data_IF_446974987283
#
_entry.id   IF_446974987283
#
_cell.length_a   1.000
_cell.length_b   1.000
_cell.length_c   1.000
_cell.angle_alpha   90.00
_cell.angle_beta   90.00
_cell.angle_gamma   90.00
#
_symmetry.space_group_name_H-M   'P 1'
#
loop_
_entity.id
_entity.type
_entity.pdbx_description
1 polymer ?
#
# COMPACT_ATOMS: atom_id res chain seq x y z
N UNK A 1 10.22 21.62 14.46
CA UNK A 1 11.23 22.05 13.95
C UNK A 1 11.73 20.74 12.91
N UNK A 2 11.92 21.08 11.72
CA UNK A 2 11.81 20.36 10.51
C UNK A 2 13.02 20.79 9.60
N UNK A 3 14.37 19.41 9.70
CA UNK A 3 15.57 19.34 8.90
C UNK A 3 15.44 19.31 7.48
N UNK A 4 16.03 19.95 6.75
CA UNK A 4 16.05 19.47 5.78
C UNK A 4 17.11 18.53 5.53
N UNK A 5 16.39 17.16 4.47
CA UNK A 5 17.43 16.39 4.36
C UNK A 5 17.91 16.38 2.62
N UNK A 6 19.49 16.73 2.62
CA UNK A 6 20.01 16.48 1.04
C UNK A 6 19.94 15.06 0.54
N UNK A 7 19.41 14.83 -1.08
CA UNK A 7 19.59 14.24 -2.01
C UNK A 7 18.22 14.55 -2.96
N UNK A 8 18.10 13.22 -3.20
CA UNK A 8 17.07 13.47 -4.72
C UNK A 8 16.04 12.32 -4.82
N UNK A 9 14.93 12.71 -5.29
CA UNK A 9 13.42 12.18 -5.02
C UNK A 9 13.75 10.61 -5.60
N UNK A 10 13.48 9.64 -4.51
CA UNK A 10 13.93 8.45 -5.05
C UNK A 10 12.78 7.95 -6.34
N UNK A 11 11.54 8.50 -6.12
CA UNK A 11 10.93 7.76 -7.48
C UNK A 11 11.54 8.44 -8.75
N UNK A 12 12.16 9.49 -8.44
CA UNK A 12 12.85 9.91 -9.73
C UNK A 12 14.54 8.90 -10.06
N UNK A 13 14.75 8.55 -9.25
CA UNK A 13 16.63 8.18 -9.02
C UNK A 13 16.74 6.89 -9.31
N UNK A 14 15.15 5.96 -8.63
CA UNK A 14 15.38 4.23 -8.68
C UNK A 14 15.51 3.65 -9.95
N UNK A 15 14.91 4.14 -10.95
CA UNK A 15 15.18 3.39 -11.91
C UNK A 15 16.82 4.06 -12.45
N UNK A 16 17.66 4.63 -12.24
CA UNK A 16 18.60 4.62 -12.81
C UNK A 16 20.00 3.71 -11.41
N UNK A 17 19.68 3.14 -11.14
CA UNK A 17 20.13 2.45 -9.46
C UNK A 17 20.21 0.86 -10.02
N UNK A 18 20.80 0.06 -10.32
CA UNK A 18 20.94 -1.33 -10.53
C UNK A 18 20.42 -2.08 -9.43
N UNK A 19 19.71 -3.49 -10.23
CA UNK A 19 19.17 -4.00 -9.06
C UNK A 19 19.23 -4.46 -7.70
N UNK A 20 20.04 -4.94 -7.55
CA UNK A 20 21.14 -4.92 -6.12
C UNK A 20 20.60 -3.68 -4.97
N UNK A 21 20.84 -2.67 -5.59
CA UNK A 21 21.04 -0.77 -5.07
C UNK A 21 19.58 -0.62 -4.71
N UNK A 22 18.66 -0.98 -5.73
CA UNK A 22 17.57 -0.49 -5.81
C UNK A 22 16.62 -1.71 -4.65
N UNK A 23 16.99 -2.92 -4.17
CA UNK A 23 16.41 -3.53 -3.56
C UNK A 23 17.01 -3.70 -1.83
N UNK A 24 18.29 -3.20 -1.95
CA UNK A 24 18.80 -2.80 -0.43
C UNK A 24 18.16 -1.65 0.10
N UNK A 25 17.92 -0.46 -0.99
CA UNK A 25 17.44 0.50 -0.07
C UNK A 25 16.18 0.43 0.16
N UNK A 26 15.42 -0.50 -0.90
CA UNK A 26 14.06 -0.94 -0.35
C UNK A 26 13.76 -2.12 1.08
N UNK A 27 15.09 -2.77 1.29
CA UNK A 27 15.18 -3.17 2.69
C UNK A 27 15.34 -2.16 3.87
N UNK A 28 16.14 -1.24 3.42
CA UNK A 28 16.26 -0.24 4.73
C UNK A 28 14.85 0.52 4.83
N UNK A 29 14.13 1.25 3.93
CA UNK A 29 13.27 1.91 4.04
C UNK A 29 11.73 0.67 4.57
N UNK A 30 12.10 -0.93 4.59
CA UNK A 30 11.16 -1.70 4.76
C UNK A 30 11.58 -1.65 6.63
N UNK A 31 12.86 -2.00 7.05
CA UNK A 31 12.90 -1.87 8.43
C UNK A 31 12.93 -0.07 8.95
N UNK A 32 12.81 0.52 8.33
CA UNK A 32 12.36 1.98 9.12
C UNK A 32 11.07 2.22 8.87
N UNK A 33 10.19 1.69 8.03
CA UNK A 33 8.37 1.51 8.62
C UNK A 33 8.64 0.54 9.85
N UNK A 34 9.16 -0.73 10.12
CA UNK A 34 8.99 -1.91 11.39
C UNK A 34 9.50 -0.79 12.14
N UNK A 35 10.27 0.12 12.54
CA UNK A 35 10.44 1.03 13.49
C UNK A 35 9.07 1.99 13.30
N UNK A 36 8.49 2.66 12.57
CA UNK A 36 7.13 3.96 13.21
C UNK A 36 6.32 2.48 13.17
N UNK A 37 5.81 1.10 12.70
CA UNK A 37 4.64 0.28 13.23
C UNK A 37 5.17 -0.53 14.69
N UNK A 38 7.10 0.03 15.34
CA UNK A 38 6.69 -0.45 16.73
C UNK A 38 6.16 0.55 17.67
N UNK A 39 5.55 1.57 17.48
CA UNK A 39 4.86 2.52 18.36
C UNK A 39 3.51 2.04 18.12
N UNK A 40 2.86 1.80 19.51
CA UNK A 40 1.89 1.37 19.70
C UNK A 40 0.97 2.33 19.46
N UNK A 41 -0.40 1.88 18.90
CA UNK A 41 -1.80 3.28 18.90
C UNK A 41 -2.18 3.08 20.30
N UNK A 42 -2.87 4.37 20.54
CA UNK A 42 -3.47 4.70 21.80
C UNK A 42 -4.55 4.08 22.21
N UNK A 43 -4.74 3.21 23.74
CA UNK A 43 -5.58 2.72 24.05
C UNK A 43 -7.03 2.93 23.57
N UNK A 44 -7.46 4.58 23.52
CA UNK A 44 -8.94 4.60 23.18
C UNK A 44 -8.69 4.44 21.76
N UNK A 45 -8.58 3.91 20.89
CA UNK A 45 -8.48 3.35 19.80
C UNK A 45 -9.83 2.67 19.14
N UNK A 46 -10.58 2.54 18.18
CA UNK A 46 -11.33 1.68 18.13
C UNK A 46 -11.12 0.21 17.76
N UNK A 47 -11.54 -0.82 17.83
CA UNK A 47 -11.48 -1.72 17.20
C UNK A 47 -10.98 -2.19 15.63
N UNK A 48 -10.06 -2.47 15.14
CA UNK A 48 -9.57 -2.29 13.87
C UNK A 48 -10.64 -3.31 12.94
N UNK A 49 -10.98 -4.21 13.30
CA UNK A 49 -12.46 -5.58 13.25
C UNK A 49 -12.95 -4.55 12.62
N UNK A 50 -14.28 -4.15 13.51
CA UNK A 50 -15.31 -3.16 12.77
C UNK A 50 -14.79 -2.28 12.65
N UNK A 51 -13.85 -1.39 12.81
CA UNK A 51 -13.45 0.03 12.58
C UNK A 51 -13.45 0.21 10.36
N UNK A 52 -12.52 -0.88 9.93
CA UNK A 52 -12.21 -1.41 8.94
C UNK A 52 -13.49 -2.17 8.09
N UNK A 53 -13.81 -3.35 8.00
CA UNK A 53 -15.73 -3.56 8.09
C UNK A 53 -16.08 -2.25 7.63
N UNK A 54 -16.29 -1.62 8.83
CA UNK A 54 -17.21 -0.62 7.81
C UNK A 54 -16.96 0.17 7.01
N UNK A 55 -15.38 0.50 6.81
CA UNK A 55 -14.75 1.33 6.30
C UNK A 55 -14.97 0.53 4.95
N UNK A 56 -14.59 -0.67 5.01
CA UNK A 56 -15.11 -1.85 3.07
C UNK A 56 -17.15 -1.40 3.22
N UNK A 57 -17.49 -1.74 3.81
CA UNK A 57 -19.05 -2.03 3.63
C UNK A 57 -19.72 -0.32 2.94
N UNK A 58 -18.96 0.68 3.55
CA UNK A 58 -19.35 2.44 2.77
C UNK A 58 -18.48 2.22 1.54
N UNK A 59 -17.18 1.51 1.48
CA UNK A 59 -16.59 1.61 0.17
C UNK A 59 -17.54 1.06 -0.96
N UNK A 60 -17.99 -0.37 -1.02
CA UNK A 60 -18.29 -0.95 -1.93
C UNK A 60 -19.88 -0.45 -2.12
N UNK A 61 -20.92 0.21 -0.75
CA UNK A 61 -22.05 0.96 -1.22
C UNK A 61 -21.58 2.20 -2.09
N UNK A 62 -20.71 3.06 -1.73
CA UNK A 62 -20.53 4.06 -2.87
C UNK A 62 -19.70 3.59 -4.02
N UNK A 63 -19.16 2.70 -4.34
CA UNK A 63 -19.26 2.05 -5.67
C UNK A 63 -20.25 1.83 -6.70
N UNK A 64 -21.15 1.00 -5.92
CA UNK A 64 -22.54 0.53 -6.22
C UNK A 64 -23.61 1.88 -6.57
N UNK A 65 -23.11 2.47 -5.97
CA UNK A 65 -24.38 3.71 -5.64
C UNK A 65 -23.69 4.96 -6.99
N UNK A 66 -22.31 4.86 -7.65
CA UNK A 66 -21.70 5.91 -8.16
C UNK A 66 -21.96 5.10 -10.55
N UNK A 67 -22.59 3.78 -10.20
CA UNK A 67 -23.09 3.17 -11.45
C UNK A 67 -22.32 3.07 -12.78
N UNK A 68 -20.93 3.48 -12.34
CA UNK A 68 -19.79 3.20 -13.35
C UNK A 68 -19.23 1.94 -13.31
N UNK A 69 -19.81 1.42 -14.46
CA UNK A 69 -19.06 -0.39 -14.32
C UNK A 69 -17.50 0.12 -14.31
N UNK A 70 -16.94 -1.20 -13.73
CA UNK A 70 -15.26 -1.41 -13.86
C UNK A 70 -15.17 -2.58 -14.33
N UNK A 71 -14.81 -2.99 -15.66
CA UNK A 71 -14.29 -4.46 -15.79
C UNK A 71 -13.69 -5.10 -14.21
N UNK A 72 -13.94 -6.79 -13.85
CA UNK A 72 -13.41 -7.36 -12.77
C UNK A 72 -13.93 -7.12 -11.56
N UNK A 73 -14.65 -5.64 -11.39
CA UNK A 73 -15.09 -5.34 -10.18
C UNK A 73 -16.32 -6.40 -9.21
N UNK A 74 -16.30 -7.23 -9.98
CA UNK A 74 -17.13 -8.39 -9.25
C UNK A 74 -16.30 -9.68 -8.62
N UNK A 75 -15.08 -9.61 -9.22
CA UNK A 75 -14.11 -10.30 -8.47
C UNK A 75 -13.86 -9.65 -7.51
N UNK A 76 -13.01 -8.14 -7.34
CA UNK A 76 -12.54 -7.88 -6.85
C UNK A 76 -13.71 -7.70 -5.37
N UNK A 77 -14.82 -7.59 -5.68
CA UNK A 77 -16.03 -7.58 -4.46
C UNK A 77 -15.71 -8.35 -4.03
N UNK A 78 -15.89 -10.21 -4.51
CA UNK A 78 -15.59 -11.78 -4.01
C UNK A 78 -14.45 -11.54 -3.09
N UNK A 79 -13.49 -11.18 -3.36
CA UNK A 79 -12.61 -11.48 -2.62
C UNK A 79 -12.28 -10.49 -1.63
N UNK A 80 -12.87 -9.53 -1.43
CA UNK A 80 -12.83 -8.58 -0.58
C UNK A 80 -14.00 -9.13 0.80
N UNK A 81 -15.45 -9.59 -0.04
CA UNK A 81 -16.36 -10.46 1.11
C UNK A 81 -15.28 -11.75 1.56
N UNK A 82 -14.65 -12.88 0.74
CA UNK A 82 -13.96 -13.63 1.35
C UNK A 82 -12.72 -13.42 2.38
N UNK A 83 -11.95 -12.42 2.39
CA UNK A 83 -10.92 -12.02 2.56
C UNK A 83 -10.98 -11.29 4.24
N UNK A 84 -12.31 -10.54 3.94
CA UNK A 84 -12.61 -9.42 5.46
C UNK A 84 -12.88 -10.08 7.07
N UNK A 85 -12.33 -11.70 6.95
CA UNK A 85 -12.12 -12.40 8.22
C UNK A 85 -10.70 -12.15 8.71
N UNK A 86 -9.98 -11.97 7.88
CA UNK A 86 -8.42 -11.52 8.22
C UNK A 86 -8.14 -10.13 9.11
N UNK A 87 -8.99 -9.32 9.25
CA UNK A 87 -8.92 -7.95 9.58
C UNK A 87 -9.28 -8.39 10.81
N UNK A 88 -9.63 -10.02 11.44
CA UNK A 88 -10.07 -9.94 13.27
C UNK A 88 -8.74 -9.55 14.20
N UNK A 89 -8.82 -9.26 14.82
CA UNK A 89 -7.84 -9.25 16.40
C UNK A 89 -6.53 -8.32 15.89
N UNK A 90 -6.50 -7.67 14.24
CA UNK A 90 -5.41 -6.90 14.13
C UNK A 90 -5.10 -6.19 15.20
N UNK A 91 -3.69 -5.65 15.27
CA UNK A 91 -2.93 -5.10 16.50
C UNK A 91 -3.14 -3.30 15.40
N UNK A 92 -2.94 -2.17 15.79
CA UNK A 92 -2.90 -1.37 15.76
C UNK A 92 -1.85 -0.26 15.82
N UNK A 93 -0.87 0.26 15.04
CA UNK A 93 0.48 1.14 15.34
C UNK A 93 0.62 2.48 14.66
N UNK A 94 1.70 3.02 15.27
CA UNK A 94 1.17 4.61 14.06
C UNK A 94 1.74 4.01 12.90
N UNK A 95 1.28 4.64 12.09
CA UNK A 95 1.48 4.85 10.73
C UNK A 95 2.08 6.07 10.09
N UNK A 96 2.81 6.22 9.00
CA UNK A 96 3.39 7.37 8.22
C UNK A 96 1.88 8.22 7.18
N UNK A 97 1.28 7.08 6.68
CA UNK A 97 -0.32 7.20 6.37
C UNK A 97 -0.14 7.39 4.85
N UNK A 98 0.99 7.92 4.88
CA UNK A 98 1.91 7.97 2.86
C UNK A 98 2.90 7.23 2.58
N UNK A 99 3.62 6.42 3.04
CA UNK A 99 4.54 5.82 2.79
C UNK A 99 4.86 4.94 1.45
N UNK A 100 5.49 5.86 0.44
CA UNK A 100 5.55 5.32 -1.22
C UNK A 100 6.93 5.86 -1.70
N UNK A 101 7.61 5.86 -2.77
CA UNK A 101 9.09 6.19 -2.94
C UNK A 101 9.06 7.67 -3.42
N UNK A 102 7.94 8.61 -3.65
CA UNK A 102 7.70 9.74 -3.40
C UNK A 102 8.14 10.31 -2.61
N UNK A 103 7.70 9.94 -1.19
CA UNK A 103 8.00 10.55 -0.13
C UNK A 103 9.27 10.07 0.51
N UNK A 104 10.00 9.56 -0.57
CA UNK A 104 11.46 9.20 -0.21
C UNK A 104 12.94 9.84 -0.53
N UNK A 105 13.67 10.30 -0.05
CA UNK A 105 14.78 10.84 -0.54
C UNK A 105 16.17 9.72 -0.24
N UNK A 106 16.78 9.73 -1.60
CA UNK A 106 18.37 9.13 -1.70
C UNK A 106 19.02 9.78 -1.56
N UNK A 107 20.04 10.12 -0.24
CA UNK A 107 20.93 10.36 -0.08
C UNK A 107 22.17 10.14 -0.85
N UNK A 108 23.45 11.21 -1.36
CA UNK A 108 24.60 10.82 -1.89
C UNK A 108 25.43 9.72 -1.53
N UNK A 109 25.38 9.18 -0.33
CA UNK A 109 25.89 8.66 0.59
C UNK A 109 25.06 6.83 -0.09
N UNK A 110 24.12 6.98 -0.37
CA UNK A 110 23.14 6.00 -0.71
C UNK A 110 22.31 5.46 0.15
N UNK A 111 21.81 6.41 1.34
CA UNK A 111 21.08 5.82 2.29
C UNK A 111 18.67 6.68 1.68
N UNK A 112 18.38 5.59 2.75
CA UNK A 112 16.88 6.18 2.26
C UNK A 112 16.48 7.06 3.49
N UNK A 113 16.07 8.32 2.84
CA UNK A 113 15.29 9.06 4.01
C UNK A 113 13.84 9.46 3.98
N UNK A 114 13.24 9.67 4.71
CA UNK A 114 11.45 9.34 4.64
C UNK A 114 11.43 10.84 5.18
N UNK A 115 10.59 10.99 4.65
CA UNK A 115 9.65 12.58 4.72
C UNK A 115 7.91 13.00 4.58
N UNK A 116 7.46 13.87 5.09
CA UNK A 116 6.18 14.47 4.76
C UNK A 116 5.59 13.30 5.78
N UNK A 117 5.95 13.56 6.53
CA UNK A 117 4.53 12.87 8.10
C UNK A 117 3.89 14.28 8.42
N UNK A 118 3.24 14.29 7.31
CA UNK A 118 1.94 15.39 7.48
C UNK A 118 0.21 14.41 7.64
N UNK A 119 0.05 13.23 7.50
CA UNK A 119 -0.62 11.96 7.80
C UNK A 119 -0.75 11.10 7.96
N UNK A 120 0.06 11.33 9.17
CA UNK A 120 0.12 10.76 10.16
C UNK A 120 -0.75 9.74 10.93
N UNK A 121 -1.22 8.71 11.21
CA UNK A 121 -2.58 8.28 11.29
C UNK A 121 -2.42 6.89 12.34
N UNK A 122 -3.14 5.92 13.06
CA UNK A 122 -3.31 4.87 13.87
C UNK A 122 -4.25 3.83 13.09
N UNK A 123 -3.50 2.48 12.92
CA UNK A 123 -4.44 1.48 11.79
C UNK A 123 -3.53 0.32 11.79
N UNK A 124 -3.70 -0.94 11.23
CA UNK A 124 -3.00 -2.06 11.08
C UNK A 124 -1.73 -1.82 10.40
N UNK A 125 -0.74 -2.06 10.74
CA UNK A 125 0.72 -1.81 9.71
C UNK A 125 0.99 -2.79 8.70
N UNK A 126 -0.12 -3.26 8.51
CA UNK A 126 0.00 -4.06 6.93
C UNK A 126 -0.81 -3.47 6.14
N UNK A 127 -1.30 -2.10 6.83
CA UNK A 127 -2.97 -1.55 5.48
C UNK A 127 -1.88 -0.28 5.22
N UNK A 128 -0.40 -0.08 5.68
CA UNK A 128 0.60 0.77 5.05
C UNK A 128 1.10 0.57 3.71
N UNK A 129 1.04 -0.78 3.42
CA UNK A 129 1.84 -1.21 2.16
C UNK A 129 0.34 -1.53 1.22
N UNK A 130 -0.45 -0.72 1.33
CA UNK A 130 -2.09 -0.69 0.20
C UNK A 130 -1.20 0.97 -0.86
N UNK A 131 0.31 1.44 -0.36
CA UNK A 131 0.39 2.21 -1.42
C UNK A 131 1.76 1.59 -2.35
N UNK A 132 2.06 0.15 -1.74
CA UNK A 132 2.99 -0.65 -2.00
C UNK A 132 2.91 -0.66 -4.14
N UNK A 133 1.87 -0.60 -4.72
CA UNK A 133 2.34 -0.53 -6.17
C UNK A 133 2.70 0.92 -6.86
N UNK A 134 2.22 2.02 -6.19
CA UNK A 134 3.27 3.22 -6.57
C UNK A 134 4.94 2.84 -6.40
N UNK A 135 5.21 2.10 -5.66
CA UNK A 135 6.76 1.58 -5.62
C UNK A 135 7.03 0.62 -6.65
N UNK A 136 6.29 -0.44 -6.87
CA UNK A 136 6.30 -1.38 -7.66
C UNK A 136 6.92 -0.99 -9.00
N UNK A 137 5.46 -0.27 -9.95
CA UNK A 137 5.93 0.34 -10.72
C UNK A 137 6.95 1.38 -10.66
N UNK A 138 7.92 2.00 -9.85
CA UNK A 138 8.77 2.29 -10.52
C UNK A 138 9.82 1.63 -10.30
N UNK A 139 10.03 0.62 -9.30
CA UNK A 139 11.02 -0.56 -9.13
C UNK A 139 10.33 -1.79 -8.26
N UNK A 140 10.21 -2.85 -8.82
CA UNK A 140 9.62 -4.12 -8.08
C UNK A 140 10.84 -4.68 -7.31
N UNK A 141 12.03 -4.77 -7.76
CA UNK A 141 12.92 -4.74 -6.58
C UNK A 141 13.11 -4.02 -5.21
N UNK A 142 13.17 -2.90 -5.35
CA UNK A 142 12.41 -2.03 -4.33
C UNK A 142 11.54 -2.22 -3.30
N UNK A 143 10.64 -2.28 -4.20
CA UNK A 143 9.11 -2.70 -3.70
C UNK A 143 9.52 -4.32 -3.12
N UNK A 144 9.87 -5.10 -3.63
CA UNK A 144 10.05 -6.39 -2.84
C UNK A 144 11.27 -6.44 -1.72
N UNK A 145 12.09 -5.38 -1.90
CA UNK A 145 13.31 -5.06 -0.95
C UNK A 145 12.48 -4.83 0.31
N UNK A 146 11.54 -3.59 0.24
CA UNK A 146 10.50 -2.87 1.65
C UNK A 146 10.04 -4.18 1.74
N UNK A 147 9.27 -5.28 1.35
CA UNK A 147 8.49 -6.58 2.18
C UNK A 147 9.92 -7.20 2.91
N UNK A 148 10.55 -7.89 1.98
CA UNK A 148 11.66 -8.45 3.22
C UNK A 148 12.15 -7.48 4.03
N UNK A 149 12.91 -6.63 3.83
CA UNK A 149 13.38 -5.72 5.07
C UNK A 149 12.39 -5.35 5.98
N UNK A 150 10.98 -4.75 5.86
CA UNK A 150 9.77 -5.00 7.15
C UNK A 150 9.93 -6.10 8.06
N UNK A 151 9.77 -7.43 7.37
CA UNK A 151 9.65 -8.51 7.63
C UNK A 151 10.75 -9.38 7.90
N UNK A 152 11.81 -8.73 7.92
CA UNK A 152 13.07 -9.27 7.92
C UNK A 152 13.82 -10.51 7.13
N UNK A 153 12.34 -10.89 5.70
CA UNK A 153 12.45 -11.99 5.86
C UNK A 153 11.72 -13.70 6.32
N UNK A 154 10.87 -12.87 7.13
CA UNK A 154 10.13 -13.85 8.10
C UNK A 154 9.03 -13.10 7.89
N UNK A 155 8.27 -13.32 6.23
CA UNK A 155 6.80 -12.64 6.38
C UNK A 155 5.63 -14.15 6.65
N UNK A 156 4.68 -13.70 7.42
CA UNK A 156 3.45 -14.27 7.55
C UNK A 156 2.77 -14.63 6.24
N UNK A 157 2.42 -16.07 6.43
CA UNK A 157 1.39 -16.27 5.27
C UNK A 157 0.15 -15.78 5.39
N UNK A 158 -0.48 -15.04 6.49
CA UNK A 158 -1.77 -13.81 6.36
C UNK A 158 -1.42 -12.68 6.10
N UNK A 159 0.20 -12.17 5.49
CA UNK A 159 0.58 -10.83 5.29
C UNK A 159 -0.08 -10.83 3.65
N UNK A 160 0.67 -11.63 2.91
CA UNK A 160 -0.22 -11.37 1.52
C UNK A 160 -1.44 -11.40 0.95
N UNK A 161 -2.38 -12.19 1.58
CA UNK A 161 -3.73 -11.99 1.51
C UNK A 161 -4.46 -10.43 2.12
N UNK A 162 -3.38 -10.22 3.40
CA UNK A 162 -4.38 -9.04 4.49
C UNK A 162 -3.82 -7.76 3.27
N UNK A 163 -2.91 -8.75 2.38
CA UNK A 163 -2.06 -6.96 1.58
C UNK A 163 -3.01 -6.33 0.56
N UNK A 164 -3.47 -7.76 0.26
CA UNK A 164 -4.15 -8.07 -1.11
C UNK A 164 -5.50 -7.49 -0.69
N UNK A 165 -6.32 -7.75 0.48
CA UNK A 165 -7.46 -7.19 0.95
C UNK A 165 -7.51 -5.68 0.81
N UNK A 166 -6.77 -5.07 1.54
CA UNK A 166 -6.29 -4.22 1.55
C UNK A 166 -6.30 -2.73 0.67
N UNK A 167 -5.47 -3.58 -1.00
CA UNK A 167 -5.44 -3.24 -2.16
C UNK A 167 -6.44 -2.91 -2.90
N UNK A 168 -7.28 -4.26 -2.89
CA UNK A 168 -8.86 -4.66 -3.53
C UNK A 168 -10.02 -3.35 -3.03
N UNK A 169 -9.70 -2.99 -1.24
CA UNK A 169 -10.58 -2.22 -0.95
C UNK A 169 -10.34 -0.99 -1.34
N UNK A 170 -9.22 -0.45 -1.24
CA UNK A 170 -8.66 0.76 -2.29
C UNK A 170 -9.05 0.80 -3.54
N UNK A 171 -8.94 0.00 -4.49
CA UNK A 171 -9.60 -0.20 -5.92
C UNK A 171 -10.72 0.26 -5.82
N UNK A 172 -11.76 -0.48 -5.76
CA UNK A 172 -12.78 -0.17 -5.89
C UNK A 172 -13.46 1.53 -5.20
N UNK A 173 -12.87 1.57 -4.08
CA UNK A 173 -13.50 2.72 -3.36
C UNK A 173 -12.00 3.97 -4.43
N UNK A 174 -11.62 4.10 -5.18
CA UNK A 174 -11.06 4.75 -5.88
C UNK A 174 -11.95 5.50 -6.99
N UNK A 175 -12.63 4.36 -7.86
CA UNK A 175 -13.73 5.27 -8.65
C UNK A 175 -14.81 6.28 -8.21
N UNK A 176 -15.51 6.40 -6.95
CA UNK A 176 -16.06 7.00 -6.74
C UNK A 176 -15.87 8.38 -6.04
N UNK A 177 -14.59 8.02 -6.12
CA UNK A 177 -13.45 9.43 -5.23
C UNK A 177 -12.77 10.31 -6.53
N UNK A 178 -12.59 9.34 -7.75
CA UNK A 178 -12.55 10.15 -9.22
C UNK A 178 -13.20 11.36 -9.86
N UNK A 179 -14.60 10.68 -9.41
CA UNK A 179 -16.05 11.24 -9.88
C UNK A 179 -15.69 12.70 -9.96
N UNK A 180 -15.28 13.01 -8.47
CA UNK A 180 -15.63 14.56 -8.20
C UNK A 180 -14.39 15.45 -8.95
N UNK A 181 -13.57 14.70 -9.56
CA UNK A 181 -12.19 15.04 -10.47
C UNK A 181 -12.42 15.21 -11.49
N UNK A 182 -13.46 14.13 -12.01
CA UNK A 182 -13.50 14.48 -13.67
C UNK A 182 -13.20 13.32 -14.24
N UNK A 183 -13.97 13.05 -15.54
CA UNK A 183 -14.20 11.56 -16.52
C UNK A 183 -12.61 11.07 -16.86
N UNK A 184 -11.65 12.14 -16.98
CA UNK A 184 -10.45 12.03 -17.26
C UNK A 184 -9.84 11.15 -16.07
N UNK A 185 -9.89 11.55 -15.11
CA UNK A 185 -9.51 10.86 -13.54
C UNK A 185 -10.42 9.65 -13.59
N UNK A 186 -11.28 9.40 -13.36
CA UNK A 186 -11.98 8.17 -13.88
C UNK A 186 -11.22 7.08 -14.18
N UNK A 187 -11.07 7.59 -15.61
CA UNK A 187 -10.20 6.53 -17.04
C UNK A 187 -8.73 6.28 -16.18
N UNK A 188 -8.29 7.16 -15.43
CA UNK A 188 -6.88 7.14 -14.86
C UNK A 188 -7.25 5.30 -13.84
N UNK A 189 -7.90 5.98 -12.61
CA UNK A 189 -8.54 5.01 -11.99
C UNK A 189 -8.68 3.37 -12.57
N UNK A 190 -9.18 3.25 -13.57
CA UNK A 190 -9.56 2.34 -14.12
C UNK A 190 -8.28 1.80 -14.85
N UNK A 191 -7.68 2.43 -15.73
CA UNK A 191 -6.21 1.57 -15.80
C UNK A 191 -5.56 0.83 -14.89
N UNK A 192 -5.34 1.76 -13.39
CA UNK A 192 -4.89 1.37 -12.13
C UNK A 192 -4.88 0.14 -11.94
N UNK A 193 -6.64 0.26 -11.70
CA UNK A 193 -7.23 -1.47 -11.04
C UNK A 193 -6.89 -2.36 -12.31
N UNK A 194 -6.68 -2.16 -13.21
CA UNK A 194 -6.61 -3.19 -14.18
C UNK A 194 -5.10 -3.43 -13.89
N UNK A 195 -4.55 -2.70 -13.75
CA UNK A 195 -2.84 -3.25 -13.81
C UNK A 195 -2.81 -4.00 -12.34
N UNK A 196 -3.61 -3.34 -11.69
CA UNK A 196 -3.34 -3.97 -10.00
C UNK A 196 -4.33 -5.36 -10.27
N UNK A 197 -5.14 -5.57 -10.83
CA UNK A 197 -5.53 -7.04 -11.15
C UNK A 197 -4.68 -7.89 -12.29
N UNK A 198 -4.15 -7.07 -13.16
CA UNK A 198 -2.81 -8.24 -13.94
C UNK A 198 -1.74 -8.90 -12.73
N UNK A 199 -2.01 -7.90 -11.72
CA UNK A 199 -0.37 -7.90 -10.44
C UNK A 199 -1.02 -9.63 -9.73
N UNK A 200 -1.90 -9.33 -9.56
CA UNK A 200 -2.47 -10.65 -9.12
C UNK A 200 -3.59 -11.62 -9.50
N UNK A 201 -3.01 -11.62 -10.82
CA UNK A 201 -3.72 -12.82 -11.82
C UNK A 201 -5.03 -12.73 -11.71
N UNK A 202 -5.81 -11.59 -11.66
CA UNK A 202 -7.21 -11.34 -11.15
C UNK A 202 -7.84 -11.75 -9.87
N UNK A 203 -7.03 -11.52 -8.95
CA UNK A 203 -7.31 -12.22 -7.58
C UNK A 203 -7.14 -13.59 -7.53
N UNK A 204 -6.95 -14.58 -8.51
CA UNK A 204 -6.49 -15.85 -8.65
C UNK A 204 -5.44 -16.08 -7.18
N UNK A 205 -4.51 -14.36 -7.10
CA UNK A 205 -3.07 -15.27 -6.59
C UNK A 205 -3.19 -13.99 -5.32
N UNK A 206 -2.94 -14.04 -4.36
CA UNK A 206 -2.50 -13.47 -3.12
C UNK A 206 -1.44 -12.52 -3.16
N UNK A 207 -0.02 -13.28 -3.86
CA UNK A 207 1.15 -13.04 -4.09
C UNK A 207 1.48 -12.26 -5.19
N UNK A 208 1.53 -10.59 -5.47
CA UNK A 208 1.09 -10.03 -6.47
C UNK A 208 2.67 -10.45 -7.39
N UNK A 209 2.71 -10.58 -8.88
CA UNK A 209 3.69 -11.11 -9.94
C UNK A 209 5.15 -9.92 -9.70
N UNK A 210 5.22 -8.98 -9.10
CA UNK A 210 6.27 -8.08 -9.44
C UNK A 210 6.96 -8.19 -7.86
N UNK A 211 6.31 -9.37 -7.11
CA UNK A 211 7.04 -9.66 -6.14
C UNK A 211 8.27 -10.52 -6.17
N UNK A 212 9.56 -10.67 -5.89
CA UNK A 212 10.71 -11.63 -5.93
C UNK A 212 11.13 -11.83 -4.40
N UNK A 213 11.24 -12.82 -4.26
CA UNK A 213 11.81 -13.63 -2.46
C UNK A 213 13.49 -13.05 -2.79
#
# INVERSE_FOLDING_TARGET
MMTWLDGSDAAAVLSTLNLEEQYLLGREAGRTMSRIHAIPAPEDQPNWTQFYNDKIDRKLTAYVRCGIHVEGAEQIIAFIEEQRGLLKDRPQSLQHGDYHCGNMVITKEKMIGIIDFDRMDYGDPWEEFNRISWCAGVSPAFASGRINGYFDNQISETFFPLMALYMATNMISSIPWAIDYGAGEVDVMKREIKKAMDAYDHFQNVVPKWYRR
#
